data_IF_003677914488
#
_entry.id   IF_003677914488
#
_cell.length_a   1.000
_cell.length_b   1.000
_cell.length_c   1.000
_cell.angle_alpha   90.00
_cell.angle_beta   90.00
_cell.angle_gamma   90.00
#
_symmetry.space_group_name_H-M   'P 1'
#
loop_
_entity.id
_entity.type
_entity.pdbx_description
1 polymer ?
#
# COMPACT_ATOMS: atom_id res chain seq x y z
N UNK A 1 7.21 -39.00 -56.65
CA UNK A 1 8.61 -39.76 -55.71
C UNK A 1 9.96 -38.76 -56.08
N UNK A 2 10.30 -38.38 -55.31
CA UNK A 2 10.16 -38.20 -53.84
C UNK A 2 11.18 -36.22 -53.56
N UNK A 3 10.78 -35.95 -52.37
CA UNK A 3 11.54 -35.14 -51.53
C UNK A 3 12.65 -34.49 -51.57
N UNK A 4 12.11 -32.41 -51.40
CA UNK A 4 13.31 -32.30 -49.99
C UNK A 4 12.99 -30.74 -49.81
N UNK A 5 12.41 -31.29 -48.87
CA UNK A 5 12.47 -30.27 -47.32
C UNK A 5 12.05 -28.28 -48.00
N UNK A 6 11.69 -27.51 -47.25
CA UNK A 6 11.32 -26.34 -47.24
C UNK A 6 12.11 -25.77 -46.18
N UNK A 7 12.79 -24.73 -47.01
CA UNK A 7 13.90 -23.92 -45.94
C UNK A 7 13.35 -23.20 -44.96
N UNK A 8 13.50 -22.80 -43.65
CA UNK A 8 12.79 -22.12 -42.60
C UNK A 8 13.56 -20.25 -42.93
N UNK A 9 12.49 -19.85 -42.72
CA UNK A 9 12.43 -18.19 -42.87
C UNK A 9 12.23 -17.69 -40.93
N UNK A 10 13.91 -17.43 -40.44
CA UNK A 10 13.81 -16.32 -39.06
C UNK A 10 12.76 -15.46 -39.15
N UNK A 11 11.96 -15.13 -38.21
CA UNK A 11 11.52 -14.12 -38.01
C UNK A 11 10.44 -13.34 -38.49
N UNK A 12 9.59 -13.74 -38.05
CA UNK A 12 7.98 -12.53 -37.86
C UNK A 12 7.29 -12.69 -36.55
N UNK A 13 7.14 -12.06 -35.65
CA UNK A 13 6.20 -11.75 -34.97
C UNK A 13 5.38 -10.32 -35.39
N UNK A 14 3.76 -10.55 -35.78
CA UNK A 14 2.69 -9.81 -36.05
C UNK A 14 3.06 -8.71 -34.96
N UNK A 15 2.74 -7.02 -35.82
CA UNK A 15 2.64 -6.18 -35.12
C UNK A 15 1.42 -5.42 -35.97
N UNK A 16 0.37 -5.21 -35.77
CA UNK A 16 -0.81 -4.46 -36.38
C UNK A 16 -0.46 -2.88 -36.03
N UNK A 17 -0.07 -2.42 -37.37
CA UNK A 17 -0.93 -0.88 -37.93
C UNK A 17 -0.77 0.30 -37.03
N UNK A 18 0.44 1.14 -37.20
CA UNK A 18 0.14 2.41 -37.39
C UNK A 18 1.27 3.29 -37.45
N UNK A 19 1.91 3.97 -38.91
CA UNK A 19 2.98 4.79 -38.44
C UNK A 19 2.73 5.40 -39.85
N UNK A 20 2.67 6.10 -40.16
CA UNK A 20 2.98 7.33 -41.28
C UNK A 20 4.35 7.20 -41.61
N UNK A 21 4.78 7.61 -42.89
CA UNK A 21 5.93 8.11 -43.44
C UNK A 21 6.25 9.53 -42.88
N UNK A 22 7.76 9.81 -42.02
CA UNK A 22 7.62 10.86 -41.83
C UNK A 22 9.25 11.38 -42.77
N UNK A 23 9.23 11.88 -43.76
CA UNK A 23 10.37 12.41 -43.86
C UNK A 23 11.60 12.81 -43.33
N UNK A 24 12.88 12.40 -43.58
CA UNK A 24 14.28 12.86 -43.05
C UNK A 24 14.68 14.31 -43.69
N UNK A 25 15.12 15.72 -42.73
CA UNK A 25 15.97 16.54 -43.31
C UNK A 25 17.20 16.31 -42.65
N UNK A 26 18.10 15.87 -43.55
CA UNK A 26 19.12 16.41 -43.18
C UNK A 26 19.88 17.64 -42.89
N UNK A 27 21.06 17.74 -42.10
CA UNK A 27 21.76 18.89 -41.76
C UNK A 27 21.59 19.87 -40.14
N UNK A 28 22.53 19.46 -39.72
CA UNK A 28 23.02 19.98 -38.47
C UNK A 28 22.96 21.31 -37.40
N UNK A 29 22.14 20.90 -36.74
CA UNK A 29 22.66 21.52 -35.40
C UNK A 29 22.53 20.42 -34.05
N UNK A 30 23.63 20.66 -33.43
CA UNK A 30 23.58 19.87 -32.03
C UNK A 30 22.60 20.38 -31.13
N UNK A 31 21.37 19.52 -31.27
CA UNK A 31 20.68 19.77 -30.00
C UNK A 31 21.34 19.84 -28.70
N UNK A 32 21.53 21.61 -28.22
CA UNK A 32 21.99 21.56 -26.81
C UNK A 32 20.44 21.07 -25.85
N UNK A 33 20.54 20.11 -25.07
CA UNK A 33 19.80 19.60 -24.34
C UNK A 33 19.84 21.15 -23.19
N UNK A 34 18.61 21.58 -22.93
CA UNK A 34 18.38 22.73 -21.55
C UNK A 34 18.82 21.62 -20.66
N UNK A 35 19.77 22.36 -19.85
CA UNK A 35 20.88 21.97 -18.59
C UNK A 35 19.26 21.94 -17.19
N UNK A 36 19.24 20.82 -17.03
CA UNK A 36 18.31 20.88 -15.82
C UNK A 36 18.72 21.85 -15.25
N UNK A 37 17.58 22.76 -14.23
CA UNK A 37 18.27 23.78 -13.18
C UNK A 37 18.39 22.76 -12.04
N UNK A 38 19.57 23.36 -11.85
CA UNK A 38 20.03 22.68 -10.31
C UNK A 38 19.40 22.81 -8.76
N UNK A 39 19.09 21.41 -8.31
CA UNK A 39 18.52 21.20 -7.09
C UNK A 39 19.42 21.82 -6.19
N UNK A 40 19.08 23.12 -5.72
CA UNK A 40 19.33 23.70 -4.54
C UNK A 40 18.72 25.24 -4.20
N UNK A 41 17.60 25.33 -4.05
CA UNK A 41 17.13 26.79 -3.28
C UNK A 41 16.13 26.03 -2.20
N UNK A 42 17.06 26.31 -1.27
CA UNK A 42 16.07 25.82 0.24
C UNK A 42 14.91 27.37 0.26
N UNK A 43 13.97 26.68 -0.01
CA UNK A 43 12.72 27.75 0.56
C UNK A 43 12.64 27.51 2.31
N UNK A 44 13.23 28.65 2.66
CA UNK A 44 13.34 28.76 4.54
C UNK A 44 11.70 28.56 4.50
N UNK A 45 11.01 27.70 4.65
CA UNK A 45 9.58 28.01 5.06
C UNK A 45 9.89 28.44 6.61
N UNK A 46 10.27 29.47 6.92
CA UNK A 46 10.00 30.11 8.45
C UNK A 46 8.90 29.26 8.93
N UNK A 47 8.69 28.14 9.06
CA UNK A 47 7.51 27.45 10.62
C UNK A 47 7.62 28.47 11.58
N UNK A 48 6.24 29.27 11.76
CA UNK A 48 6.49 29.84 13.45
C UNK A 48 6.43 29.29 14.38
N UNK A 49 6.74 29.26 15.21
CA UNK A 49 7.47 28.56 16.63
C UNK A 49 5.94 27.56 17.22
N UNK A 50 4.73 28.28 16.85
CA UNK A 50 3.75 27.58 17.07
C UNK A 50 3.36 26.21 16.09
N UNK A 51 4.10 26.11 15.03
CA UNK A 51 3.84 24.96 13.60
C UNK A 51 3.49 23.86 14.52
N UNK A 52 4.76 23.45 15.41
CA UNK A 52 5.18 22.44 15.83
C UNK A 52 4.04 22.13 16.93
N UNK A 53 3.72 23.50 17.64
CA UNK A 53 2.84 22.54 18.79
C UNK A 53 1.33 22.40 18.32
N UNK A 54 1.08 23.33 17.09
CA UNK A 54 -0.22 22.84 16.53
C UNK A 54 -0.44 22.00 15.64
N UNK A 55 0.70 20.87 15.13
CA UNK A 55 0.69 19.67 14.78
C UNK A 55 0.44 18.94 16.23
N UNK A 56 1.17 19.07 17.22
CA UNK A 56 1.27 18.68 18.59
C UNK A 56 -0.10 18.76 18.76
N UNK A 57 -1.25 19.60 19.13
CA UNK A 57 -2.83 19.60 19.33
C UNK A 57 -3.53 19.37 18.18
N UNK A 58 -3.03 19.19 17.07
CA UNK A 58 -4.40 18.36 16.42
C UNK A 58 -3.58 16.48 16.36
N UNK A 59 -2.68 16.62 16.62
CA UNK A 59 -2.30 15.18 17.15
C UNK A 59 -3.50 15.16 18.08
N UNK A 60 -3.47 15.62 19.27
CA UNK A 60 -3.87 15.40 20.57
C UNK A 60 -5.37 15.59 20.95
N UNK A 61 -6.21 16.39 19.58
CA UNK A 61 -7.38 16.38 19.54
C UNK A 61 -7.82 15.18 18.81
N UNK A 62 -7.21 14.81 18.37
CA UNK A 62 -7.79 13.10 17.84
C UNK A 62 -7.79 12.20 18.79
N UNK A 63 -8.41 12.62 19.68
CA UNK A 63 -8.89 11.82 20.88
C UNK A 63 -10.37 12.00 21.32
N UNK A 64 -10.99 11.63 19.84
CA UNK A 64 -12.45 11.54 20.31
C UNK A 64 -12.86 10.47 19.38
N UNK A 65 -12.81 9.04 19.94
CA UNK A 65 -13.13 8.10 19.45
C UNK A 65 -11.73 7.41 18.76
N UNK A 66 -11.13 6.17 18.88
CA UNK A 66 -10.75 5.65 17.80
C UNK A 66 -11.75 5.39 16.59
N UNK A 67 -11.99 6.39 16.02
CA UNK A 67 -12.52 6.30 14.73
C UNK A 67 -11.97 5.26 13.47
N UNK A 68 -11.62 4.20 14.10
CA UNK A 68 -11.24 3.49 12.98
C UNK A 68 -12.11 3.27 12.18
N UNK A 69 -11.49 3.21 10.79
CA UNK A 69 -12.71 3.14 9.46
C UNK A 69 -13.00 1.98 9.43
N UNK A 70 -13.88 1.04 8.85
CA UNK A 70 -14.22 -0.53 9.15
C UNK A 70 -12.97 -0.97 8.34
N UNK A 71 -12.46 -0.84 7.58
CA UNK A 71 -11.21 -0.92 6.56
C UNK A 71 -10.40 -1.42 7.35
N UNK A 72 -9.83 -0.43 8.06
CA UNK A 72 -8.88 -0.32 8.86
C UNK A 72 -8.92 -1.19 10.07
N UNK A 73 -9.59 -1.39 10.78
CA UNK A 73 -10.03 -2.16 11.88
C UNK A 73 -9.92 -4.01 11.19
N UNK A 74 -10.43 -4.02 10.06
CA UNK A 74 -10.26 -5.19 9.43
C UNK A 74 -8.72 -5.41 8.89
N UNK A 75 -8.04 -4.35 8.19
CA UNK A 75 -6.23 -4.31 8.21
C UNK A 75 -6.21 -4.58 9.96
N UNK A 76 -6.19 -4.07 10.53
CA UNK A 76 -5.52 -4.36 12.15
C UNK A 76 -6.07 -5.77 12.72
N UNK A 77 -6.79 -6.28 12.54
CA UNK A 77 -7.16 -7.82 12.59
C UNK A 77 -6.44 -8.43 11.62
N UNK A 78 -6.18 -8.40 10.64
CA UNK A 78 -5.30 -9.37 10.02
C UNK A 78 -3.83 -9.20 10.07
N UNK A 79 -3.11 -8.18 10.37
CA UNK A 79 -2.01 -7.84 11.12
C UNK A 79 -2.05 -8.28 12.68
N UNK A 80 -3.35 -8.75 13.32
CA UNK A 80 -3.21 -9.38 14.52
C UNK A 80 -3.15 -10.95 14.42
N UNK A 81 -3.83 -11.66 13.10
CA UNK A 81 -3.79 -12.67 13.11
C UNK A 81 -2.30 -13.02 12.83
N UNK A 82 -1.59 -12.61 11.49
CA UNK A 82 -0.24 -12.49 11.21
C UNK A 82 0.86 -12.73 12.55
N UNK A 83 0.47 -12.16 13.30
CA UNK A 83 1.44 -12.09 14.89
C UNK A 83 3.09 -12.41 14.23
N UNK A 84 3.57 -11.36 13.29
CA UNK A 84 5.22 -11.29 13.22
C UNK A 84 5.50 -11.57 11.59
N UNK A 85 4.49 -12.00 10.93
CA UNK A 85 5.04 -12.38 9.26
C UNK A 85 3.84 -11.74 8.61
N UNK A 86 3.36 -10.09 9.61
CA UNK A 86 2.59 -9.27 9.04
C UNK A 86 3.41 -8.47 7.59
N UNK A 87 3.78 -8.89 6.57
CA UNK A 87 4.20 -8.04 5.49
C UNK A 87 2.55 -7.12 4.62
N UNK A 88 2.59 -6.30 3.99
CA UNK A 88 1.87 -6.22 3.27
C UNK A 88 0.65 -7.48 2.00
N UNK A 89 1.52 -7.64 1.28
CA UNK A 89 0.77 -9.38 0.67
C UNK A 89 0.10 -9.97 1.56
N UNK A 90 0.95 -10.32 2.82
CA UNK A 90 0.48 -10.78 3.74
C UNK A 90 -0.84 -10.40 4.00
N UNK A 91 -0.60 -9.86 4.99
CA UNK A 91 -1.90 -9.00 5.02
C UNK A 91 -3.08 -8.86 4.17
N UNK A 92 -2.60 -8.81 2.81
CA UNK A 92 -3.78 -8.81 1.60
C UNK A 92 -4.72 -10.39 1.45
N UNK A 93 -3.59 -11.37 1.28
CA UNK A 93 -4.09 -12.72 1.46
C UNK A 93 -4.78 -13.03 2.86
N UNK A 94 -4.71 -12.59 3.78
CA UNK A 94 -5.53 -12.74 5.10
C UNK A 94 -6.67 -12.39 4.80
N UNK A 95 -6.65 -10.49 4.37
CA UNK A 95 -7.95 -10.20 4.64
C UNK A 95 -9.25 -11.04 3.25
N UNK A 96 -8.39 -11.33 2.33
CA UNK A 96 -9.24 -12.04 1.14
C UNK A 96 -10.10 -13.05 1.65
N UNK A 97 -8.92 -13.81 2.06
CA UNK A 97 -9.42 -15.23 3.12
C UNK A 97 -10.51 -15.34 4.10
N UNK A 98 -10.94 -14.08 4.85
CA UNK A 98 -11.83 -14.09 5.91
C UNK A 98 -13.12 -13.14 5.25
N UNK A 99 -12.91 -12.08 4.15
CA UNK A 99 -13.76 -11.53 3.35
C UNK A 99 -14.07 -12.12 2.15
N UNK A 100 -13.56 -12.88 1.53
CA UNK A 100 -13.54 -13.59 0.41
C UNK A 100 -13.90 -12.27 -0.62
N UNK A 101 -13.03 -11.18 -0.66
CA UNK A 101 -13.48 -10.33 -1.56
C UNK A 101 -11.57 -9.83 -1.82
N UNK A 102 -11.51 -9.44 -3.09
CA UNK A 102 -10.12 -9.04 -3.58
C UNK A 102 -9.89 -7.67 -3.03
N UNK A 103 -8.49 -7.31 -2.39
CA UNK A 103 -8.02 -5.83 -2.10
C UNK A 103 -7.28 -5.55 -2.43
N UNK A 104 -7.21 -4.48 -3.11
CA UNK A 104 -5.38 -3.73 -3.48
C UNK A 104 -4.68 -3.50 -2.46
N UNK A 105 -3.09 -4.26 -2.76
CA UNK A 105 -2.37 -3.76 -1.68
C UNK A 105 -1.84 -2.52 -1.49
N UNK A 106 -2.35 -1.63 -2.57
CA UNK A 106 -1.96 -0.04 -2.30
C UNK A 106 -3.05 0.42 -0.95
N UNK A 107 -4.08 0.10 -0.99
CA UNK A 107 -4.70 0.45 -0.13
C UNK A 107 -4.66 0.04 1.61
N UNK A 108 -4.44 -1.29 1.20
CA UNK A 108 -3.60 -1.93 2.39
C UNK A 108 -2.47 -1.03 2.70
N UNK A 109 -1.39 -1.05 2.19
CA UNK A 109 -0.31 -0.30 2.76
C UNK A 109 -0.42 1.08 3.11
N UNK A 110 -1.87 2.20 2.36
CA UNK A 110 -2.51 3.21 3.10
C UNK A 110 -2.90 3.12 4.49
N UNK A 111 -3.69 2.00 4.31
CA UNK A 111 -4.28 1.75 5.90
C UNK A 111 -3.08 1.23 6.77
N UNK A 112 -2.23 0.62 6.71
CA UNK A 112 -0.87 0.33 7.34
C UNK A 112 0.03 1.32 8.31
N UNK A 113 -0.08 2.36 6.98
CA UNK A 113 0.43 3.84 7.35
C UNK A 113 -0.18 4.50 8.31
N UNK A 114 -1.76 4.67 8.09
CA UNK A 114 -2.55 5.03 8.99
C UNK A 114 -2.77 4.40 10.41
N UNK A 115 -2.86 3.37 10.67
CA UNK A 115 -2.23 2.49 12.02
C UNK A 115 -1.52 2.49 12.77
N UNK A 116 -0.36 2.50 12.03
CA UNK A 116 0.94 2.99 12.30
C UNK A 116 1.01 4.43 12.95
N UNK A 117 0.95 5.69 12.15
CA UNK A 117 0.66 6.73 12.64
C UNK A 117 -0.52 7.35 13.66
N UNK A 118 -1.05 6.30 14.00
CA UNK A 118 -1.92 6.27 15.49
C UNK A 118 -1.33 5.41 16.58
N UNK A 119 -0.16 4.93 15.97
CA UNK A 119 0.43 3.91 17.35
C UNK A 119 -0.11 2.52 17.68
N UNK A 120 -1.08 2.02 16.75
CA UNK A 120 -1.65 1.15 16.66
C UNK A 120 -1.02 -0.29 15.74
N UNK A 121 -0.06 -0.31 15.35
CA UNK A 121 0.64 -1.02 14.65
C UNK A 121 2.20 -0.72 14.67
N UNK A 122 3.12 -1.11 15.32
CA UNK A 122 4.77 -0.95 14.86
C UNK A 122 5.43 -1.69 13.35
N UNK A 123 6.18 -0.89 12.84
CA UNK A 123 6.64 -1.60 11.93
C UNK A 123 8.01 -1.74 12.13
N UNK A 124 8.57 -3.06 11.72
CA UNK A 124 10.06 -3.32 11.91
C UNK A 124 11.03 -3.67 10.38
N UNK A 125 11.79 -3.19 9.82
CA UNK A 125 12.40 -4.05 8.43
C UNK A 125 13.42 -4.88 8.71
N UNK A 126 12.44 -5.85 8.47
CA UNK A 126 13.19 -7.43 8.97
C UNK A 126 12.47 -8.73 7.67
N UNK A 127 13.05 -9.67 7.86
CA UNK A 127 13.24 -10.57 6.63
C UNK A 127 14.53 -10.92 6.10
N UNK A 128 15.40 -11.46 6.54
CA UNK A 128 16.60 -12.35 5.96
C UNK A 128 16.22 -13.62 5.60
N UNK A 129 15.55 -13.81 4.64
CA UNK A 129 15.45 -15.05 4.52
C UNK A 129 16.09 -15.71 3.62
N UNK A 130 17.02 -16.46 4.66
CA UNK A 130 18.61 -17.31 4.17
C UNK A 130 18.88 -17.78 2.80
N UNK A 131 17.92 -17.30 1.92
CA UNK A 131 18.05 -18.03 0.25
C UNK A 131 18.38 -16.97 -0.39
N UNK A 132 19.49 -16.73 -0.93
CA UNK A 132 20.99 -16.02 -1.95
C UNK A 132 19.61 -14.93 -2.58
N UNK A 133 19.50 -13.60 -1.84
CA UNK A 133 18.96 -12.24 -2.63
C UNK A 133 18.20 -11.99 -1.67
N UNK A 134 17.92 -11.71 -0.86
CA UNK A 134 17.08 -11.28 0.57
C UNK A 134 16.60 -10.23 0.39
N UNK A 135 15.56 -9.34 -0.28
CA UNK A 135 15.31 -8.10 -0.09
C UNK A 135 14.64 -7.66 0.93
N UNK A 136 15.36 -7.16 1.97
CA UNK A 136 14.67 -6.79 3.20
C UNK A 136 12.95 -6.48 2.93
N UNK A 137 12.31 -6.92 3.68
CA UNK A 137 10.43 -6.96 4.01
C UNK A 137 10.73 -6.08 4.98
N UNK A 138 8.92 -5.28 5.07
CA UNK A 138 8.88 -4.67 6.51
C UNK A 138 7.65 -5.50 6.73
N UNK A 139 8.24 -5.82 8.21
CA UNK A 139 7.18 -6.76 9.36
C UNK A 139 6.46 -5.69 10.06
N UNK A 140 5.05 -5.88 10.20
CA UNK A 140 3.99 -5.54 11.07
C UNK A 140 3.51 -6.00 12.16
N UNK A 141 3.51 -5.84 13.17
CA UNK A 141 2.87 -6.14 14.70
C UNK A 141 2.00 -5.33 15.08
N UNK A 142 1.28 -5.82 15.74
CA UNK A 142 0.03 -5.01 16.60
C UNK A 142 0.28 -4.38 17.96
N UNK A 143 0.44 -2.92 18.55
CA UNK A 143 1.24 -2.86 19.65
C UNK A 143 -0.32 -3.21 21.11
N UNK A 144 0.09 -2.75 22.03
CA UNK A 144 -0.57 -2.79 23.23
C UNK A 144 -1.49 -2.11 22.83
N UNK A 145 -1.45 -1.07 22.23
CA UNK A 145 -2.60 0.16 21.88
C UNK A 145 -3.37 -0.59 20.97
N UNK A 146 -2.88 -1.07 19.88
CA UNK A 146 -3.54 -1.96 18.89
C UNK A 146 -4.74 -2.60 19.25
N UNK A 147 -3.94 -3.70 19.98
CA UNK A 147 -4.90 -4.66 20.81
C UNK A 147 -6.01 -4.39 21.63
N UNK A 148 -5.91 -3.23 22.58
CA UNK A 148 -6.88 -2.56 23.00
C UNK A 148 -7.72 -2.13 22.46
N UNK A 149 -7.12 -1.50 21.13
CA UNK A 149 -9.19 -0.56 20.27
C UNK A 149 -8.82 -1.74 19.70
N UNK A 150 -8.91 -3.05 19.71
CA UNK A 150 -9.79 -3.98 18.90
C UNK A 150 -10.74 -4.78 20.34
N UNK A 151 -10.12 -4.57 21.03
CA UNK A 151 -10.92 -5.22 22.32
C UNK A 151 -12.27 -4.47 22.14
N UNK A 152 -12.17 -3.22 22.53
CA UNK A 152 -13.05 -1.80 22.73
C UNK A 152 -14.19 -2.06 21.16
N UNK A 153 -13.67 -2.18 20.31
CA UNK A 153 -14.33 -1.95 18.90
C UNK A 153 -15.16 -3.22 19.23
N UNK A 154 -14.19 -4.56 19.83
CA UNK A 154 -15.29 -5.96 19.22
C UNK A 154 -16.31 -5.67 20.81
N UNK A 155 -15.90 -5.28 21.69
CA UNK A 155 -17.12 -5.31 22.73
C UNK A 155 -18.59 -4.37 22.33
N UNK A 156 -17.99 -2.89 21.59
CA UNK A 156 -19.10 -2.15 21.20
C UNK A 156 -19.91 -2.72 19.85
N UNK A 157 -19.46 -2.85 18.95
CA UNK A 157 -20.17 -4.28 18.20
C UNK A 157 -20.90 -5.04 18.40
N UNK A 158 -20.54 -6.22 19.36
CA UNK A 158 -20.81 -6.88 20.02
C UNK A 158 -22.49 -6.67 21.18
N UNK A 159 -22.04 -5.83 21.95
CA UNK A 159 -23.59 -4.91 22.50
C UNK A 159 -24.59 -4.29 21.45
N UNK A 160 -23.88 -3.73 20.52
CA UNK A 160 -24.82 -3.10 19.38
C UNK A 160 -25.45 -4.77 19.01
N UNK A 161 -24.85 -5.42 18.42
CA UNK A 161 -25.50 -7.06 17.96
C UNK A 161 -26.60 -7.59 18.81
N UNK A 162 -25.82 -7.46 20.03
CA UNK A 162 -27.01 -8.51 21.11
C UNK A 162 -28.81 -7.46 21.25
N UNK A 163 -28.00 -6.43 20.72
CA UNK A 163 -29.74 -5.46 21.24
C UNK A 163 -30.02 -5.16 19.93
N UNK A 164 -29.96 -6.24 19.05
CA UNK A 164 -31.08 -5.79 17.52
C UNK A 164 -32.43 -7.24 17.99
N UNK A 165 -33.28 -6.66 18.31
CA UNK A 165 -34.59 -6.86 18.58
C UNK A 165 -34.36 -8.61 17.61
N UNK A 166 -34.84 -9.17 17.96
CA UNK A 166 -34.95 -10.72 16.86
C UNK A 166 -37.27 -9.92 16.18
N UNK A 167 -37.09 -10.07 15.27
CA UNK A 167 -38.22 -10.18 14.44
C UNK A 167 -38.84 -10.62 14.75
N UNK A 168 -40.19 -10.38 15.63
CA UNK A 168 -41.22 -11.28 16.39
C UNK A 168 -41.81 -11.60 15.22
N UNK A 169 -41.41 -13.30 14.30
CA UNK A 169 -41.81 -14.03 13.79
C UNK A 169 -42.69 -13.76 12.23
N UNK A 170 -41.96 -14.49 11.10
CA UNK A 170 -42.86 -14.08 9.79
C UNK A 170 -43.03 -14.96 9.65
#
# INVERSE_FOLDING_TARGET
>A
MSELSPIMDPGYTHCPEAYMMCPIPDNTQPCSLPKTPKSGQKRHLILPAGHLLYIYITNLLSMKGTYLGEFEEVVLLAVAIRSGDAYGAAVVNEIEQQMRRSVNLGAVHSALNRLQEKGLVSSEMGGMTAERGGRRKRLYSVTTLGRRALEDIRHLRNQMWNSIPTPANA
#
